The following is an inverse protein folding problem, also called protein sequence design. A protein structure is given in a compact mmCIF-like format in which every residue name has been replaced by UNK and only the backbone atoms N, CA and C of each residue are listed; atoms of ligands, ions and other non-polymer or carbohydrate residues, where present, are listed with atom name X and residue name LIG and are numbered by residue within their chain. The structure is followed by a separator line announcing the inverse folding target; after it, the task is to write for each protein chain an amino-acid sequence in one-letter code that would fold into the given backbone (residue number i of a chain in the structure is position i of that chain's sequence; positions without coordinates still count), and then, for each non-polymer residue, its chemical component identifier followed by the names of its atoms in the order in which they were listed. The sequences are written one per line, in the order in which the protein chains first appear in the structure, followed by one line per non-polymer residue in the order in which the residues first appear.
data_IF_393398875161
#
_entry.id   IF_393398875161
#
_cell.length_a   1.000
_cell.length_b   1.000
_cell.length_c   1.000
_cell.angle_alpha   90.00
_cell.angle_beta   90.00
_cell.angle_gamma   90.00
#
_symmetry.space_group_name_H-M   'P 1'
#
loop_
_entity.id
_entity.type
_entity.pdbx_description
1 polymer ?
#
# COMPACT_ATOMS: atom_id res chain seq x y z
N UNK A 1 24.94 -0.73 -6.06
CA UNK A 1 23.70 -1.45 -6.48
C UNK A 1 22.89 -1.50 -4.47
N UNK A 2 24.09 -2.52 -4.07
CA UNK A 2 23.57 -2.96 -2.68
C UNK A 2 22.69 -1.84 -1.53
N UNK A 3 23.64 -0.62 -1.63
CA UNK A 3 22.47 -0.11 -0.61
C UNK A 3 21.65 0.73 -1.06
N UNK A 4 21.53 0.86 -2.43
CA UNK A 4 20.22 1.12 -3.03
C UNK A 4 19.01 0.53 -2.93
N UNK A 5 19.25 -0.71 -3.25
CA UNK A 5 18.07 -1.67 -3.26
C UNK A 5 17.54 -2.35 -1.57
N UNK A 6 18.64 -2.02 -0.76
CA UNK A 6 18.36 -1.94 0.70
C UNK A 6 17.11 -0.89 0.86
N UNK A 7 17.73 0.43 0.76
CA UNK A 7 16.87 1.88 0.78
C UNK A 7 15.45 1.27 0.19
N UNK A 8 15.67 0.86 -1.65
CA UNK A 8 14.22 0.76 -2.13
C UNK A 8 13.52 -0.28 -1.16
N UNK A 9 14.17 -1.40 -0.70
CA UNK A 9 13.50 -2.47 -0.15
C UNK A 9 12.55 -2.19 1.59
N UNK A 10 13.45 -1.28 1.87
CA UNK A 10 13.24 -0.49 3.28
C UNK A 10 12.10 0.69 3.21
N UNK A 11 12.18 1.18 2.26
CA UNK A 11 10.91 2.35 1.64
C UNK A 11 9.53 1.79 1.04
N UNK A 12 9.67 0.04 0.37
CA UNK A 12 8.53 -0.23 0.47
C UNK A 12 8.19 -0.83 1.51
N UNK A 13 8.93 -1.78 2.05
CA UNK A 13 8.22 -2.50 3.65
C UNK A 13 7.79 -1.28 4.46
N UNK A 14 8.36 -0.04 4.79
CA UNK A 14 7.64 0.86 5.28
C UNK A 14 6.68 1.64 4.81
N UNK A 15 6.00 1.49 3.67
CA UNK A 15 4.85 1.93 2.99
C UNK A 15 3.95 0.50 2.92
N UNK A 16 4.43 -0.79 2.69
CA UNK A 16 3.37 -1.64 3.49
C UNK A 16 3.15 -1.51 4.79
N UNK A 17 3.73 -1.18 5.89
CA UNK A 17 3.42 -1.03 7.27
C UNK A 17 2.33 0.20 7.35
N UNK A 18 2.41 1.07 6.93
CA UNK A 18 1.58 2.25 6.93
C UNK A 18 0.58 1.92 5.87
N UNK A 19 0.09 1.05 5.13
CA UNK A 19 -0.88 0.71 4.88
C UNK A 19 -1.62 -0.61 5.25
N UNK A 20 -0.54 -1.44 5.81
CA UNK A 20 -1.06 -2.74 7.15
C UNK A 20 -2.25 -2.15 8.16
N UNK A 21 -1.33 -1.25 9.11
CA UNK A 21 -1.92 -0.33 10.12
C UNK A 21 -3.75 -0.24 9.72
N UNK A 22 -3.73 0.36 8.71
CA UNK A 22 -5.10 0.97 8.88
C UNK A 22 -6.21 -0.40 8.52
N UNK A 23 -5.55 -0.88 7.76
CA UNK A 23 -6.11 -2.24 7.14
C UNK A 23 -6.20 -3.10 8.37
N UNK A 24 -5.69 -3.21 9.31
CA UNK A 24 -5.63 -3.94 10.61
C UNK A 24 -6.74 -3.57 11.38
N UNK A 25 -6.87 -2.11 11.65
CA UNK A 25 -7.78 -1.71 12.71
C UNK A 25 -9.27 -1.67 11.70
N UNK A 26 -9.13 -1.72 10.66
CA UNK A 26 -10.43 -1.62 10.05
C UNK A 26 -10.74 -2.83 10.25
N UNK A 27 -10.07 -4.35 10.13
CA UNK A 27 -10.20 -5.41 10.20
C UNK A 27 -11.11 -6.02 12.06
N UNK A 28 -10.01 -5.26 12.15
CA UNK A 28 -10.60 -5.58 14.32
C UNK A 28 -11.69 -4.63 14.20
N UNK A 29 -12.30 -3.92 13.56
CA UNK A 29 -13.31 -2.95 13.91
C UNK A 29 -14.62 -3.59 13.73
N UNK A 30 -14.46 -4.15 12.17
CA UNK A 30 -15.22 -5.27 11.20
C UNK A 30 -15.81 -6.78 12.38
N UNK A 31 -14.49 -6.83 12.70
CA UNK A 31 -14.69 -8.07 13.56
C UNK A 31 -15.47 -7.92 15.17
N UNK A 32 -15.40 -6.80 15.44
CA UNK A 32 -16.31 -5.98 16.44
C UNK A 32 -15.06 -6.27 17.97
N UNK A 33 -13.91 -6.16 17.80
CA UNK A 33 -12.71 -6.59 17.93
C UNK A 33 -11.77 -5.28 18.05
N UNK A 34 -12.60 -4.21 18.37
CA UNK A 34 -12.12 -2.69 18.37
C UNK A 34 -13.16 -1.87 18.75
N UNK A 35 -12.96 -0.80 19.57
CA UNK A 35 -13.86 -0.04 20.16
C UNK A 35 -13.30 1.50 19.54
N UNK A 36 -14.22 1.98 18.83
CA UNK A 36 -13.24 3.55 18.20
C UNK A 36 -13.39 4.64 19.34
N UNK A 37 -12.65 5.21 19.64
CA UNK A 37 -12.89 6.34 20.62
C UNK A 37 -14.38 7.48 20.34
N UNK A 38 -14.72 8.12 20.62
CA UNK A 38 -15.64 9.29 19.83
C UNK A 38 -15.02 10.26 19.26
N UNK A 39 -13.80 10.57 19.34
CA UNK A 39 -13.06 11.66 18.39
C UNK A 39 -13.25 10.84 16.94
N UNK A 40 -12.75 9.48 16.38
CA UNK A 40 -12.64 9.25 15.63
C UNK A 40 -14.01 8.71 14.57
N UNK A 41 -14.97 8.87 15.12
CA UNK A 41 -16.38 8.36 14.46
C UNK A 41 -16.84 8.78 13.03
N UNK A 42 -15.65 9.77 12.29
CA UNK A 42 -15.54 9.80 10.84
C UNK A 42 -14.88 8.36 10.03
N UNK A 43 -13.88 7.98 11.18
CA UNK A 43 -13.34 6.83 10.77
C UNK A 43 -14.52 5.45 10.91
N UNK A 44 -14.72 5.43 11.67
CA UNK A 44 -16.02 4.45 11.84
C UNK A 44 -17.10 4.23 10.60
N UNK A 45 -17.43 5.61 10.57
CA UNK A 45 -18.48 5.49 9.03
C UNK A 45 -17.48 4.75 7.86
N UNK A 46 -16.53 5.26 7.57
CA UNK A 46 -15.42 5.02 6.85
C UNK A 46 -15.49 3.29 6.46
N UNK A 47 -14.96 2.74 7.84
CA UNK A 47 -14.28 1.66 8.26
C UNK A 47 -16.51 0.47 7.79
N UNK A 48 -17.09 0.95 8.05
CA UNK A 48 -18.15 0.44 8.31
C UNK A 48 -18.78 0.39 6.57
N UNK A 49 -18.91 1.36 5.78
CA UNK A 49 -19.02 1.49 4.22
C UNK A 49 -18.01 0.45 3.39
N UNK A 50 -16.76 0.50 3.99
CA UNK A 50 -15.85 -0.52 2.95
C UNK A 50 -16.42 -2.33 3.08
N UNK A 51 -16.61 -2.78 2.08
CA UNK A 51 -16.88 -4.28 1.95
C UNK A 51 -15.60 -5.18 2.67
N UNK A 52 -15.96 -6.45 2.62
CA UNK A 52 -15.35 -7.72 3.46
C UNK A 52 -14.37 -7.95 1.85
N UNK A 53 -14.72 -7.91 0.87
CA UNK A 53 -13.78 -7.92 -0.60
C UNK A 53 -12.99 -6.77 -0.72
N UNK A 54 -13.38 -5.63 0.44
CA UNK A 54 -12.29 -4.54 -0.26
C UNK A 54 -11.42 -4.55 0.84
N UNK A 55 -11.41 -4.67 2.05
CA UNK A 55 -10.21 -5.16 3.56
C UNK A 55 -9.71 -6.72 3.20
N UNK A 56 -10.01 -7.37 2.35
CA UNK A 56 -9.24 -8.43 1.75
C UNK A 56 -7.94 -8.33 0.76
N UNK A 57 -8.68 -7.77 0.11
CA UNK A 57 -7.53 -6.55 -1.33
C UNK A 57 -6.73 -5.92 -0.68
N UNK A 58 -7.32 -5.15 -0.01
CA UNK A 58 -6.04 -4.28 0.54
C UNK A 58 -5.02 -4.79 1.84
N UNK A 59 -5.17 -5.91 3.04
CA UNK A 59 -4.19 -7.10 3.20
C UNK A 59 -3.24 -7.72 2.17
N UNK A 60 -4.32 -7.94 0.56
CA UNK A 60 -3.31 -8.72 -0.06
C UNK A 60 -2.46 -8.02 -1.30
N UNK A 61 -2.83 -6.53 -1.35
CA UNK A 61 -1.94 -5.63 -1.92
C UNK A 61 -0.66 -5.12 -0.70
N UNK A 62 -1.20 -5.07 0.78
CA UNK A 62 -0.32 -5.02 1.82
C UNK A 62 1.16 -5.94 1.43
N UNK A 63 0.44 -7.17 1.78
CA UNK A 63 1.72 -8.82 1.79
C UNK A 63 2.03 -8.72 0.43
N UNK A 64 1.75 -8.20 -0.75
CA UNK A 64 2.59 -7.99 -1.89
C UNK A 64 3.42 -6.92 -1.52
N UNK A 65 3.28 -5.81 -1.03
CA UNK A 65 4.53 -5.19 -1.20
C UNK A 65 5.29 -5.46 -0.16
N UNK A 66 5.32 -5.89 0.86
CA UNK A 66 6.17 -6.98 1.76
C UNK A 66 6.98 -7.92 0.90
N UNK A 67 5.97 -8.84 -0.29
CA UNK A 67 6.42 -10.34 -0.93
C UNK A 67 7.58 -9.27 -1.91
N UNK A 68 7.62 -7.96 -2.73
CA UNK A 68 8.27 -7.17 -3.24
C UNK A 68 9.76 -6.74 -2.69
N UNK A 69 9.22 -5.90 -1.79
CA UNK A 69 10.51 -5.85 -0.71
C UNK A 69 11.43 -7.11 -0.22
N UNK A 70 10.98 -8.03 0.15
CA UNK A 70 11.32 -8.96 0.05
C UNK A 70 12.75 -9.72 -0.57
N UNK A 71 11.84 -10.02 -2.00
CA UNK A 71 12.36 -10.70 -3.32
C UNK A 71 13.57 -9.19 -3.39
N UNK A 72 13.00 -8.15 -3.35
CA UNK A 72 14.19 -6.97 -3.51
C UNK A 72 15.46 -7.01 -2.62
N UNK A 73 15.48 -7.45 -1.73
CA UNK A 73 16.41 -7.21 -0.73
C UNK A 73 17.13 -8.86 -0.85
N UNK A 74 16.70 -9.71 -1.32
CA UNK A 74 17.42 -10.65 -1.57
C UNK A 74 17.95 -11.15 -2.67
N UNK A 75 17.56 -10.40 -3.34
CA UNK A 75 17.81 -10.50 -5.29
C UNK A 75 17.50 -11.91 -5.63
N UNK A 76 16.22 -12.18 -5.43
CA UNK A 76 15.29 -13.44 -5.71
C UNK A 76 14.88 -13.19 -7.17
N UNK A 77 15.11 -11.87 -7.97
CA UNK A 77 14.66 -11.37 -9.55
C UNK A 77 13.15 -11.41 -9.42
N UNK A 78 12.46 -10.57 -10.03
CA UNK A 78 10.60 -10.30 -10.26
C UNK A 78 10.20 -9.23 -9.38
N UNK A 79 11.31 -8.75 -8.28
CA UNK A 79 10.87 -7.64 -7.58
C UNK A 79 10.08 -6.44 -8.17
N UNK A 80 10.08 -6.06 -9.29
CA UNK A 80 9.49 -5.51 -9.88
C UNK A 80 8.38 -5.61 -10.09
N UNK A 81 7.57 -6.84 -11.12
CA UNK A 81 6.63 -7.48 -11.63
C UNK A 81 5.69 -7.50 -9.90
N UNK A 82 6.36 -8.03 -9.24
CA UNK A 82 5.01 -8.39 -7.69
C UNK A 82 4.95 -6.74 -7.08
N UNK A 83 5.73 -5.99 -7.48
CA UNK A 83 5.73 -4.44 -7.32
C UNK A 83 4.57 -4.13 -7.85
N UNK A 84 4.72 -4.35 -8.76
CA UNK A 84 3.61 -3.73 -10.18
C UNK A 84 2.25 -3.83 -9.60
N UNK A 85 2.32 -5.44 -9.78
CA UNK A 85 0.97 -6.26 -9.25
C UNK A 85 0.34 -5.50 -7.90
N UNK A 86 1.08 -5.51 -6.70
CA UNK A 86 0.85 -4.25 -5.52
C UNK A 86 0.45 -2.91 -5.86
N UNK A 87 0.58 -2.13 -6.13
CA UNK A 87 1.02 -0.63 -6.98
C UNK A 87 -0.97 -0.64 -7.91
N UNK A 88 -0.56 -1.86 -8.84
CA UNK A 88 -1.88 -1.50 -9.42
C UNK A 88 -2.98 -2.00 -8.20
N UNK A 89 -2.64 -3.50 -8.03
CA UNK A 89 -3.61 -3.34 -6.79
C UNK A 89 -4.73 -2.37 -5.89
N UNK A 90 -3.18 -1.43 -5.20
CA UNK A 90 -3.23 -0.24 -4.49
C UNK A 90 -4.17 0.68 -5.29
N UNK A 91 -3.84 1.08 -6.03
CA UNK A 91 -4.41 2.16 -6.71
C UNK A 91 -6.28 1.91 -7.52
N UNK A 92 -6.22 1.02 -7.59
CA UNK A 92 -7.51 0.08 -7.82
C UNK A 92 -8.52 0.35 -6.62
N UNK A 93 -7.73 -0.31 -5.51
CA UNK A 93 -8.25 -0.25 -4.25
C UNK A 93 -8.68 1.24 -3.55
N UNK A 94 -7.66 2.23 -3.63
CA UNK A 94 -8.02 3.26 -3.83
C UNK A 94 -8.91 4.17 -4.28
N UNK A 95 -8.78 3.64 -5.57
CA UNK A 95 -9.98 4.35 -6.71
C UNK A 95 -11.72 4.06 -5.89
N UNK A 96 -11.36 2.16 -5.58
CA UNK A 96 -12.82 1.77 -5.16
C UNK A 96 -13.41 2.42 -3.84
N UNK A 97 -12.49 3.08 -3.24
CA UNK A 97 -12.26 3.55 -1.85
C UNK A 97 -13.43 5.06 -1.80
N UNK A 98 -13.39 5.39 -2.84
CA UNK A 98 -13.48 6.97 -3.27
C UNK A 98 -14.77 7.09 -3.16
N UNK A 99 -15.49 7.92 -2.45
CA UNK A 99 -17.18 8.32 -2.35
C UNK A 99 -17.27 8.73 -0.89
N UNK A 100 -19.13 8.97 -1.12
CA UNK A 100 -19.35 9.83 0.32
C UNK A 100 -18.61 9.52 1.60
N UNK A 101 -18.77 9.00 2.08
CA UNK A 101 -18.28 8.02 3.54
C UNK A 101 -16.63 8.57 3.52
N UNK A 102 -15.52 8.24 2.33
CA UNK A 102 -14.21 8.32 1.78
C UNK A 102 -14.46 10.37 2.05
N UNK A 103 -15.22 10.91 1.70
CA UNK A 103 -15.18 12.41 1.28
C UNK A 103 -15.63 13.17 2.41
N UNK A 104 -16.36 12.52 3.50
CA UNK A 104 -16.48 12.98 5.01
C UNK A 104 -15.89 12.78 5.80
N UNK A 105 -14.70 11.74 5.56
CA UNK A 105 -13.62 11.34 6.88
C UNK A 105 -12.57 12.52 6.20
N UNK A 106 -12.12 12.41 5.00
CA UNK A 106 -10.57 12.80 4.27
C UNK A 106 -11.20 14.38 3.82
N UNK A 107 -10.93 15.54 3.99
CA UNK A 107 -10.68 17.06 3.69
C UNK A 107 -10.07 16.67 2.08
N UNK A 108 -10.04 17.59 0.94
CA UNK A 108 -9.37 17.81 -0.26
C UNK A 108 -7.80 17.18 0.09
N UNK A 109 -7.44 18.12 0.75
CA UNK A 109 -6.26 18.64 1.20
C UNK A 109 -4.95 17.05 1.45
N UNK A 110 -5.77 16.23 1.84
CA UNK A 110 -5.40 14.48 2.41
C UNK A 110 -5.24 13.76 0.99
N UNK A 111 -6.02 14.26 0.26
CA UNK A 111 -6.71 13.55 -1.19
C UNK A 111 -5.31 14.00 -2.03
N UNK A 112 -4.62 14.90 -1.74
CA UNK A 112 -3.53 15.86 -2.59
C UNK A 112 -2.36 14.65 -1.88
N UNK A 113 -2.15 14.51 -0.84
CA UNK A 113 -1.05 13.99 -0.46
C UNK A 113 -1.59 12.27 -0.23
N UNK A 114 -2.47 11.70 -0.61
CA UNK A 114 -2.30 10.26 -1.40
C UNK A 114 -1.79 10.37 -2.89
N UNK A 115 -2.13 11.19 -3.67
CA UNK A 115 -2.23 11.11 -4.67
C UNK A 115 -0.55 11.38 -5.06
N UNK A 116 0.50 12.42 -4.08
CA UNK A 116 1.36 12.86 -4.02
C UNK A 116 2.57 11.24 -3.49
N UNK A 117 1.79 10.50 -2.60
CA UNK A 117 2.44 8.76 -2.03
C UNK A 117 2.64 8.23 -3.22
N UNK A 118 1.36 7.99 -4.09
CA UNK A 118 1.05 7.01 -5.19
C UNK A 118 2.16 7.84 -6.84
N UNK A 119 2.13 8.90 -6.55
CA UNK A 119 3.31 9.25 -7.37
C UNK A 119 4.60 8.92 -6.40
N UNK A 120 4.81 9.25 -5.47
CA UNK A 120 6.57 8.48 -5.48
C UNK A 120 6.62 7.39 -5.17
N UNK A 121 5.72 6.39 -5.13
CA UNK A 121 5.61 4.74 -4.99
C UNK A 121 5.89 4.36 -6.68
N UNK A 122 5.08 5.14 -7.38
CA UNK A 122 5.50 4.95 -8.90
C UNK A 122 7.16 4.97 -9.69
N UNK A 123 7.86 6.18 -8.82
CA UNK A 123 9.33 6.64 -8.77
C UNK A 123 9.66 5.30 -7.99
N UNK A 124 9.25 4.80 -7.00
CA UNK A 124 9.97 4.08 -6.40
C UNK A 124 9.97 2.55 -7.34
N UNK A 125 8.94 2.33 -7.98
CA UNK A 125 8.76 1.72 -9.38
C UNK A 125 9.26 1.24 -10.27
N UNK A 126 9.82 2.53 -10.41
CA UNK A 126 10.77 2.79 -11.62
C UNK A 126 11.85 2.45 -11.53
N UNK A 127 12.48 2.76 -10.02
CA UNK A 127 13.95 2.70 -9.50
C UNK A 127 14.34 1.30 -9.43
N UNK A 128 12.91 0.23 -9.01
CA UNK A 128 13.08 -1.07 -8.84
C UNK A 128 13.42 -1.94 -10.13
N UNK A 129 12.45 -1.61 -10.76
CA UNK A 129 12.60 -2.37 -11.94
C UNK A 129 14.23 -1.96 -13.20
N UNK A 130 14.41 -0.45 -13.15
CA UNK A 130 15.93 -0.26 -13.69
C UNK A 130 17.21 -1.07 -12.63
N UNK A 131 17.01 -0.92 -11.19
CA UNK A 131 17.79 -1.85 -10.76
C UNK A 131 17.83 -3.34 -11.15
N UNK A 132 16.50 -4.09 -11.09
CA UNK A 132 16.18 -5.24 -11.38
C UNK A 132 16.79 -5.74 -12.86
N UNK A 133 16.37 -5.17 -13.92
CA UNK A 133 16.23 -5.12 -15.13
C UNK A 133 18.16 -5.03 -15.86
N UNK A 134 19.25 -4.04 -15.17
CA UNK A 134 20.05 -3.84 -15.62
C UNK A 134 21.05 -5.17 -15.05
N UNK A 135 20.59 -5.66 -13.64
CA UNK A 135 21.38 -7.00 -13.54
C UNK A 135 21.20 -8.02 -14.68
N UNK A 136 20.19 -8.28 -15.16
CA UNK A 136 19.40 -8.98 -16.50
C UNK A 136 20.56 -9.39 -17.42
N UNK A 137 20.53 -8.04 -17.39
CA UNK A 137 21.51 -7.21 -18.95
C UNK A 137 23.29 -7.48 -18.76
N UNK A 138 23.62 -7.78 -17.85
CA UNK A 138 25.09 -7.87 -17.56
C UNK A 138 25.53 -9.52 -17.27
N UNK A 139 23.97 -10.21 -17.37
CA UNK A 139 24.84 -12.21 -17.69
C UNK A 139 24.44 -12.08 -18.69
#
# INVERSE_FOLDING_TARGET
MRYLRWLLSASVALYALMSAVPASLTLLYKLHLLVLPDGAKSNGALMDAMSWPRVILWWAVAILFFVAAWRLAFAQGRAWLVFTIAYVGDVLGWLWRQGPAYDATFPPDQRRTDLAIFAALAVVGALIAWVELRKTRAN
#
